data_IF_568706930165
#
_entry.id   IF_568706930165
#
_cell.length_a   1.000
_cell.length_b   1.000
_cell.length_c   1.000
_cell.angle_alpha   90.00
_cell.angle_beta   90.00
_cell.angle_gamma   90.00
#
_symmetry.space_group_name_H-M   'P 1'
#
loop_
_entity.id
_entity.type
_entity.pdbx_description
1 polymer ?
#
# COMPACT_ATOMS: atom_id res chain seq x y z
N UNK A 1 -2.77 2.74 -15.71
CA UNK A 1 -4.40 3.44 -15.12
C UNK A 1 -4.44 5.09 -14.49
N UNK A 2 -4.33 5.63 -15.09
CA UNK A 2 -4.43 7.43 -13.81
C UNK A 2 -5.00 6.97 -12.83
N UNK A 3 -4.22 7.20 -11.62
CA UNK A 3 -5.16 6.88 -10.55
C UNK A 3 -6.43 6.71 -10.08
N UNK A 4 -7.28 5.93 -9.41
CA UNK A 4 -8.35 5.37 -9.11
C UNK A 4 -9.13 6.68 -8.09
N UNK A 5 -8.44 7.30 -7.29
CA UNK A 5 -8.58 8.27 -6.55
C UNK A 5 -8.20 9.70 -6.71
N UNK A 6 -8.81 10.81 -5.99
CA UNK A 6 -8.47 12.17 -6.22
C UNK A 6 -7.31 12.43 -4.57
N UNK A 7 -6.90 11.57 -3.78
CA UNK A 7 -6.06 12.25 -2.73
C UNK A 7 -4.80 12.45 -3.22
N UNK A 8 -4.60 13.56 -3.51
CA UNK A 8 -3.24 14.40 -3.62
C UNK A 8 -1.76 14.19 -3.18
N UNK A 9 -2.08 13.69 -1.55
CA UNK A 9 -0.73 13.29 -1.07
C UNK A 9 -0.74 12.06 -1.28
N UNK A 10 -2.06 10.87 -1.19
CA UNK A 10 -1.50 9.52 -1.47
C UNK A 10 -0.95 9.57 -2.73
N UNK A 11 -1.30 10.44 -3.61
CA UNK A 11 -0.93 9.79 -5.13
C UNK A 11 0.81 10.72 -5.18
N UNK A 12 0.87 11.48 -4.77
CA UNK A 12 2.00 12.45 -4.80
C UNK A 12 3.06 11.18 -3.96
N UNK A 13 2.92 10.58 -2.69
CA UNK A 13 3.66 9.68 -2.49
C UNK A 13 4.10 8.36 -3.13
N UNK A 14 2.85 7.91 -3.65
CA UNK A 14 3.05 6.49 -4.92
C UNK A 14 3.68 7.01 -6.49
N UNK A 15 3.54 8.24 -6.53
CA UNK A 15 4.17 8.77 -7.73
C UNK A 15 6.24 8.72 -6.84
N UNK A 16 6.19 9.00 -6.16
CA UNK A 16 7.93 9.00 -5.59
C UNK A 16 8.57 7.84 -4.89
N UNK A 17 7.47 7.15 -4.34
CA UNK A 17 8.05 6.52 -3.28
C UNK A 17 7.22 4.82 -3.52
N UNK A 18 7.98 4.05 -3.90
CA UNK A 18 9.04 3.42 -4.31
C UNK A 18 10.06 4.32 -5.35
N UNK A 19 10.85 4.38 -5.93
CA UNK A 19 10.94 5.06 -7.52
C UNK A 19 10.13 4.28 -8.26
N UNK A 20 9.05 4.63 -8.43
CA UNK A 20 7.99 4.32 -9.54
C UNK A 20 8.01 4.29 -10.49
N UNK A 21 8.00 2.86 -11.50
CA UNK A 21 7.71 2.92 -12.79
C UNK A 21 7.14 3.58 -13.84
N UNK A 22 5.64 4.00 -13.30
CA UNK A 22 4.73 4.81 -14.01
C UNK A 22 4.26 6.04 -12.92
N UNK A 23 4.69 7.08 -12.80
CA UNK A 23 4.60 8.44 -11.93
C UNK A 23 3.04 8.65 -12.68
N UNK A 24 2.07 9.01 -12.07
CA UNK A 24 0.40 9.34 -12.21
C UNK A 24 -0.20 8.37 -12.82
N UNK A 25 0.13 7.37 -12.42
CA UNK A 25 -0.36 6.10 -13.15
C UNK A 25 -0.44 5.09 -11.90
N UNK A 26 -1.70 4.12 -11.81
CA UNK A 26 -1.65 3.02 -10.85
C UNK A 26 -1.28 1.61 -12.05
N UNK A 27 -0.76 0.66 -11.53
CA UNK A 27 -0.48 -0.45 -12.37
C UNK A 27 -1.42 -1.70 -12.27
N UNK A 28 -2.29 -2.25 -13.33
CA UNK A 28 -3.52 -3.08 -13.54
C UNK A 28 -2.65 -4.51 -13.48
N UNK A 29 -2.92 -5.11 -12.55
CA UNK A 29 -2.22 -6.54 -12.73
C UNK A 29 -3.14 -7.67 -12.10
N UNK A 30 -3.61 -8.68 -13.14
CA UNK A 30 -4.77 -9.85 -12.54
C UNK A 30 -6.18 -9.08 -12.42
N UNK A 31 -6.03 -7.44 -12.65
CA UNK A 31 -7.46 -6.98 -13.00
C UNK A 31 -7.54 -6.13 -11.35
N UNK A 32 -6.62 -6.09 -10.65
CA UNK A 32 -6.39 -5.01 -9.72
C UNK A 32 -5.53 -4.48 -9.90
N UNK A 33 -5.54 -3.28 -8.72
CA UNK A 33 -4.87 -1.74 -9.19
C UNK A 33 -3.88 -1.91 -7.99
N UNK A 34 -2.41 -1.05 -8.83
CA UNK A 34 -1.39 -1.07 -7.26
C UNK A 34 -0.86 0.33 -7.50
N UNK A 35 -0.51 0.99 -6.76
CA UNK A 35 -0.33 2.44 -6.59
C UNK A 35 1.34 2.64 -7.49
N UNK A 36 2.03 1.41 -7.18
CA UNK A 36 3.56 1.56 -7.74
C UNK A 36 4.00 0.37 -8.55
N UNK A 37 4.74 0.16 -9.26
CA UNK A 37 5.79 -0.98 -9.87
C UNK A 37 7.34 -0.68 -9.36
N UNK A 38 8.14 -0.76 -8.35
CA UNK A 38 9.40 -0.31 -8.25
C UNK A 38 10.17 -0.46 -9.48
N UNK A 39 11.23 0.59 -9.82
CA UNK A 39 12.12 0.18 -10.94
C UNK A 39 13.03 -0.64 -10.90
N UNK A 40 13.36 -1.34 -11.42
CA UNK A 40 14.72 -2.60 -11.96
C UNK A 40 14.03 -3.68 -11.09
N UNK A 41 13.13 -3.81 -11.06
CA UNK A 41 12.20 -4.98 -9.65
C UNK A 41 10.85 -5.18 -10.11
N UNK A 42 10.39 -6.93 -9.89
CA UNK A 42 9.52 -6.94 -10.63
C UNK A 42 8.51 -6.84 -8.80
N UNK A 43 8.54 -5.83 -8.21
CA UNK A 43 7.61 -5.40 -6.69
C UNK A 43 6.52 -4.08 -7.21
N UNK A 44 5.62 -5.09 -6.98
CA UNK A 44 4.26 -4.15 -6.47
C UNK A 44 3.78 -3.48 -5.54
N UNK A 45 3.34 -2.20 -5.50
CA UNK A 45 3.21 -1.79 -3.71
C UNK A 45 1.86 -1.30 -3.75
N UNK A 46 1.54 -1.27 -2.14
CA UNK A 46 0.26 -0.45 -2.29
C UNK A 46 0.60 0.94 -1.17
N UNK A 47 0.18 1.60 -1.26
CA UNK A 47 0.52 3.00 -0.43
C UNK A 47 -0.55 3.83 0.29
N UNK A 48 -0.51 3.72 1.42
CA UNK A 48 -1.23 4.06 2.39
C UNK A 48 -0.84 5.31 3.65
N UNK A 49 -1.34 6.82 3.13
CA UNK A 49 -0.93 8.14 3.80
C UNK A 49 -2.07 8.19 4.89
N UNK A 50 -3.06 7.12 5.30
CA UNK A 50 -3.80 7.68 6.57
C UNK A 50 -3.16 8.41 7.49
N UNK A 51 -3.50 8.68 8.28
CA UNK A 51 -2.84 9.17 9.67
C UNK A 51 -3.73 8.80 10.58
N UNK A 52 -3.20 7.08 10.70
CA UNK A 52 -3.81 5.98 11.52
C UNK A 52 -3.53 6.10 13.12
N UNK A 53 -2.15 6.98 13.47
CA UNK A 53 -2.35 7.33 14.76
C UNK A 53 -3.27 8.45 15.26
N UNK A 54 -3.65 8.71 14.60
CA UNK A 54 -4.74 9.93 15.21
C UNK A 54 -6.29 9.16 15.23
N UNK A 55 -6.78 8.22 14.63
CA UNK A 55 -8.00 7.71 15.22
C UNK A 55 -8.14 7.04 16.17
N UNK A 56 -9.17 6.72 16.49
CA UNK A 56 -10.00 5.93 18.14
C UNK A 56 -9.07 4.74 17.96
N UNK A 57 -9.17 3.62 19.11
CA UNK A 57 -8.86 2.29 19.19
C UNK A 57 -9.96 1.87 18.05
N UNK A 58 -11.59 1.63 18.33
CA UNK A 58 -12.32 1.51 17.43
C UNK A 58 -11.99 1.54 16.07
N UNK A 59 -12.04 2.94 15.88
CA UNK A 59 -11.69 3.34 14.15
C UNK A 59 -10.39 2.48 13.68
N UNK A 60 -9.44 2.38 14.09
CA UNK A 60 -7.74 1.37 13.82
C UNK A 60 -8.56 0.10 14.24
N UNK A 61 -9.26 -0.32 14.63
CA UNK A 61 -9.38 -1.93 14.61
C UNK A 61 -10.20 -2.47 13.25
N UNK A 62 -11.36 -1.38 12.82
CA UNK A 62 -11.89 -1.74 11.58
C UNK A 62 -11.24 -1.57 10.62
N UNK A 63 -9.67 -0.38 10.66
CA UNK A 63 -9.61 0.09 9.55
C UNK A 63 -8.47 -1.26 9.36
N UNK A 64 -7.73 -1.73 10.18
CA UNK A 64 -6.79 -2.65 9.95
C UNK A 64 -7.85 -3.89 9.11
N UNK A 65 -8.54 -4.45 9.79
CA UNK A 65 -9.73 -5.25 9.37
C UNK A 65 -9.68 -5.23 7.80
N UNK A 66 -10.26 -4.37 7.40
CA UNK A 66 -10.78 -3.69 6.11
C UNK A 66 -8.94 -3.94 5.13
N UNK A 67 -7.70 -3.50 6.09
CA UNK A 67 -7.08 -3.19 4.72
C UNK A 67 -6.70 -4.82 4.67
N UNK A 68 -6.36 -5.69 6.02
CA UNK A 68 -5.73 -7.07 6.19
C UNK A 68 -7.03 -7.82 4.68
N UNK A 69 -7.85 -7.32 4.73
CA UNK A 69 -8.64 -8.24 3.67
C UNK A 69 -8.27 -7.85 2.24
N UNK A 70 -8.09 -6.38 2.02
CA UNK A 70 -7.44 -5.88 0.65
C UNK A 70 -6.26 -6.55 0.36
N UNK A 71 -5.69 -6.84 1.17
CA UNK A 71 -3.83 -6.81 0.80
C UNK A 71 -3.70 -8.32 1.04
N UNK A 72 -4.58 -8.92 1.21
CA UNK A 72 -4.44 -10.34 1.10
C UNK A 72 -5.15 -10.56 -0.44
N UNK A 73 -6.01 -9.94 -1.41
CA UNK A 73 -6.66 -9.87 -2.45
C UNK A 73 -5.15 -9.47 -3.16
N UNK A 74 -4.45 -8.26 -3.06
CA UNK A 74 -3.54 -7.70 -3.59
C UNK A 74 -2.31 -8.57 -3.92
N UNK A 75 -2.03 -9.18 -2.75
CA UNK A 75 -0.57 -10.30 -2.28
C UNK A 75 -0.59 -11.35 -3.67
N UNK A 76 -2.67 -11.80 -3.72
CA UNK A 76 -2.59 -13.40 -4.06
C UNK A 76 -2.40 -12.60 -5.39
N UNK A 77 -3.17 -11.40 -6.20
CA UNK A 77 -3.02 -11.12 -7.41
C UNK A 77 -1.65 -10.83 -7.70
N UNK A 78 -0.50 -10.22 -7.05
CA UNK A 78 0.48 -9.62 -7.28
C UNK A 78 1.61 -11.27 -7.50
N UNK A 79 1.23 -12.33 -6.76
CA UNK A 79 2.04 -13.12 -6.64
C UNK A 79 1.69 -14.53 -7.63
N UNK A 80 0.63 -14.05 -7.85
CA UNK A 80 -0.10 -15.10 -9.49
C UNK A 80 0.63 -14.88 -10.75
N UNK A 81 0.99 -13.74 -10.50
CA UNK A 81 1.57 -12.69 -11.50
C UNK A 81 3.30 -12.84 -11.52
N UNK A 82 3.81 -13.36 -10.73
CA UNK A 82 5.28 -13.11 -10.09
C UNK A 82 5.51 -12.13 -10.07
N UNK A 83 5.01 -11.40 -8.96
CA UNK A 83 5.20 -10.11 -8.39
C UNK A 83 5.55 -10.08 -6.85
N UNK A 84 6.58 -9.76 -6.71
CA UNK A 84 6.50 -9.50 -4.96
C UNK A 84 5.51 -8.37 -4.64
N UNK A 85 5.23 -8.26 -3.71
CA UNK A 85 3.97 -7.43 -3.09
C UNK A 85 4.85 -6.54 -1.67
N UNK A 86 4.57 -5.14 -1.46
CA UNK A 86 5.22 -4.59 -0.71
C UNK A 86 3.84 -3.07 -0.03
N UNK A 87 3.72 -3.06 1.39
CA UNK A 87 2.45 -1.61 1.91
C UNK A 87 3.51 -1.32 2.72
N UNK A 88 3.66 0.17 1.53
CA UNK A 88 3.97 1.68 2.03
C UNK A 88 2.83 2.06 3.13
N UNK A 89 3.48 2.40 4.54
CA UNK A 89 2.48 3.23 5.60
C UNK A 89 3.55 4.48 6.16
N UNK A 90 2.37 5.46 6.10
CA UNK A 90 2.85 6.48 6.93
C UNK A 90 3.54 6.35 8.49
N UNK A 91 3.21 5.58 8.91
CA UNK A 91 3.82 5.54 10.73
C UNK A 91 4.39 4.30 10.91
N UNK A 92 5.04 4.13 12.01
CA UNK A 92 5.89 2.86 12.72
C UNK A 92 4.22 2.32 13.70
N UNK A 93 3.03 2.79 14.13
CA UNK A 93 2.09 2.64 14.39
C UNK A 93 1.23 1.57 13.54
N UNK A 94 1.14 2.28 12.73
CA UNK A 94 -0.10 1.15 11.40
C UNK A 94 1.08 0.53 11.05
N UNK A 95 2.26 0.12 10.97
CA UNK A 95 3.15 -0.96 10.23
C UNK A 95 2.77 -2.36 11.36
N UNK A 96 3.15 -1.58 12.78
CA UNK A 96 2.75 -2.83 14.05
C UNK A 96 1.32 -3.13 14.15
N UNK A 97 0.47 -2.66 13.74
CA UNK A 97 -1.09 -2.84 13.74
C UNK A 97 -1.52 -4.11 12.75
N UNK A 98 -0.96 -3.95 11.33
CA UNK A 98 -0.71 -4.37 10.60
C UNK A 98 -0.15 -5.88 10.58
N UNK A 99 0.99 -5.79 11.47
CA UNK A 99 2.27 -7.31 11.32
C UNK A 99 1.78 -7.45 12.66
N UNK A 100 1.08 -7.37 13.49
CA UNK A 100 0.28 -7.82 14.33
C UNK A 100 -0.99 -8.64 14.21
N UNK A 101 -1.52 -8.45 12.89
CA UNK A 101 -2.58 -8.95 12.10
C UNK A 101 -2.47 -10.37 11.39
N UNK A 102 -0.79 -10.12 10.70
CA UNK A 102 -0.03 -11.19 9.78
C UNK A 102 1.02 -10.63 9.58
N UNK A 103 2.09 -11.02 10.34
CA UNK A 103 3.48 -10.99 10.08
C UNK A 103 3.92 -11.54 9.15
N UNK A 104 3.48 -11.98 7.86
CA UNK A 104 3.76 -12.58 7.04
C UNK A 104 4.01 -11.35 5.93
N UNK A 105 3.41 -10.13 6.20
CA UNK A 105 3.39 -9.32 5.07
C UNK A 105 4.77 -8.10 5.26
N UNK A 106 4.88 -7.69 4.29
CA UNK A 106 5.92 -7.16 3.68
C UNK A 106 5.64 -5.75 4.12
N UNK A 107 6.09 -5.10 5.02
CA UNK A 107 5.37 -3.66 5.45
C UNK A 107 6.91 -2.43 5.03
N UNK A 108 6.60 -1.57 4.54
CA UNK A 108 7.67 -0.39 4.88
C UNK A 108 7.11 0.99 5.47
N UNK A 109 7.77 1.72 6.50
CA UNK A 109 7.59 2.87 6.52
C UNK A 109 7.86 4.29 5.66
N UNK A 110 7.03 4.62 5.12
CA UNK A 110 7.16 5.67 3.64
C UNK A 110 7.49 7.00 4.11
N UNK A 111 6.95 7.04 5.46
CA UNK A 111 7.46 8.47 6.11
C UNK A 111 6.51 9.55 5.29
N UNK A 112 5.61 8.76 3.92
CA UNK A 112 4.82 10.54 3.50
C UNK A 112 3.76 10.44 4.47
N UNK A 113 3.89 12.15 4.69
CA UNK A 113 3.01 12.86 5.10
C UNK A 113 1.47 13.30 4.48
N UNK A 114 0.74 13.30 5.20
CA UNK A 114 -0.48 13.80 4.83
C UNK A 114 -1.05 14.79 5.32
#
# INVERSE_FOLDING_TARGET
>A
MPHAGEDAPHNECADKFPPNRYPGMDVLVAGMRFDALQVGVRVLWEIKTHRFDTYNDFVRDQEIEKEIEQLHKELNAASACGYDFVVGVSTQAHKQALLDRDPELKIVVTGCPR
#
